data_IF_661174216123
#
_entry.id   IF_661174216123
#
_cell.length_a   1.000
_cell.length_b   1.000
_cell.length_c   1.000
_cell.angle_alpha   90.00
_cell.angle_beta   90.00
_cell.angle_gamma   90.00
#
_symmetry.space_group_name_H-M   'P 1'
#
loop_
_entity.id
_entity.type
_entity.pdbx_description
1 polymer ?
#
# COMPACT_ATOMS: atom_id res chain seq x y z
N UNK A 1 1.43 -20.97 -30.15
CA UNK A 1 0.12 -20.60 -29.64
C UNK A 1 0.30 -19.28 -28.78
N UNK A 2 1.25 -19.53 -27.53
CA UNK A 2 1.32 -18.80 -26.51
C UNK A 2 1.51 -17.28 -26.96
N UNK A 3 2.67 -17.37 -27.98
CA UNK A 3 3.57 -15.45 -28.10
C UNK A 3 2.31 -14.56 -28.62
N UNK A 4 1.41 -15.02 -29.51
CA UNK A 4 0.44 -14.45 -29.55
C UNK A 4 -1.27 -13.51 -28.89
N UNK A 5 -1.22 -14.71 -28.48
CA UNK A 5 -2.34 -14.78 -26.93
C UNK A 5 -1.61 -13.98 -26.37
N UNK A 6 -0.07 -13.50 -25.80
CA UNK A 6 0.31 -12.91 -24.48
C UNK A 6 0.65 -11.72 -25.30
N UNK A 7 1.14 -11.62 -26.67
CA UNK A 7 1.36 -10.18 -27.13
C UNK A 7 -0.03 -9.47 -27.49
N UNK A 8 -1.26 -9.87 -27.46
CA UNK A 8 -2.68 -9.41 -27.45
C UNK A 8 -3.24 -9.17 -26.61
N UNK A 9 -2.79 -10.26 -24.93
CA UNK A 9 -3.47 -9.61 -23.62
C UNK A 9 -2.32 -8.69 -22.97
N UNK A 10 -1.14 -8.86 -23.00
CA UNK A 10 -0.07 -7.86 -22.49
C UNK A 10 1.06 -7.18 -23.25
N UNK A 11 0.56 -6.26 -24.63
CA UNK A 11 1.47 -5.71 -25.31
C UNK A 11 2.55 -4.96 -24.63
N UNK A 12 3.81 -4.74 -25.40
CA UNK A 12 4.55 -4.13 -24.46
C UNK A 12 4.51 -2.84 -24.23
N UNK A 13 4.24 -2.17 -23.14
CA UNK A 13 3.74 -0.75 -23.29
C UNK A 13 5.19 -0.18 -22.69
N UNK A 14 5.27 1.35 -23.14
CA UNK A 14 6.75 2.20 -23.03
C UNK A 14 6.80 2.22 -21.24
N UNK A 15 8.35 1.92 -21.31
CA UNK A 15 8.43 1.80 -19.18
C UNK A 15 8.56 3.60 -19.24
N UNK A 16 8.17 4.55 -20.03
CA UNK A 16 7.48 6.04 -19.40
C UNK A 16 6.11 6.10 -18.61
N UNK A 17 5.52 5.16 -19.30
CA UNK A 17 3.96 5.23 -18.78
C UNK A 17 4.19 4.37 -17.24
N UNK A 18 4.71 3.59 -17.32
CA UNK A 18 4.75 2.90 -15.75
C UNK A 18 5.92 4.28 -14.90
N UNK A 19 7.10 5.00 -15.23
CA UNK A 19 6.70 5.60 -14.40
C UNK A 19 5.58 6.63 -13.93
N UNK A 20 5.51 7.34 -15.13
CA UNK A 20 3.67 7.85 -14.78
C UNK A 20 2.88 7.51 -13.70
N UNK A 21 2.69 5.87 -14.04
CA UNK A 21 1.42 5.21 -12.99
C UNK A 21 2.13 5.65 -11.87
N UNK A 22 3.58 5.11 -11.33
CA UNK A 22 4.19 5.03 -10.14
C UNK A 22 3.68 6.32 -9.32
N UNK A 23 4.38 7.37 -10.21
CA UNK A 23 4.04 8.82 -9.36
C UNK A 23 2.83 9.01 -8.76
N UNK A 24 1.72 8.90 -10.30
CA UNK A 24 0.54 9.17 -9.85
C UNK A 24 0.20 7.92 -8.28
N UNK A 25 -0.07 6.77 -8.60
CA UNK A 25 -0.35 6.04 -7.50
C UNK A 25 0.60 5.79 -6.13
N UNK A 26 1.57 6.55 -5.92
CA UNK A 26 2.54 6.88 -4.83
C UNK A 26 1.73 8.28 -4.31
N UNK A 27 1.81 9.19 -5.15
CA UNK A 27 1.27 10.59 -4.43
C UNK A 27 -0.25 10.38 -4.01
N UNK A 28 -1.22 9.28 -4.75
CA UNK A 28 -2.28 9.09 -4.03
C UNK A 28 -2.45 7.85 -2.83
N UNK A 29 -1.32 6.98 -2.34
CA UNK A 29 -0.83 6.89 -1.78
C UNK A 29 -0.86 7.61 -0.28
N UNK A 30 0.13 8.84 -0.67
CA UNK A 30 0.29 9.82 0.33
C UNK A 30 -1.07 10.47 0.54
N UNK A 31 -2.02 10.60 -0.32
CA UNK A 31 -3.08 11.58 0.25
C UNK A 31 -4.09 10.45 0.79
N UNK A 32 -4.10 9.04 0.80
CA UNK A 32 -4.79 8.27 0.86
C UNK A 32 -4.87 7.98 2.51
N UNK A 33 -3.47 8.01 3.19
CA UNK A 33 -2.90 7.65 4.58
C UNK A 33 -3.39 8.84 5.10
N UNK A 34 -3.19 10.23 4.69
CA UNK A 34 -3.35 12.15 5.56
C UNK A 34 -4.97 12.10 5.22
N UNK A 35 -5.28 11.35 4.55
CA UNK A 35 -7.24 11.72 4.26
C UNK A 35 -7.92 10.39 4.38
N UNK A 36 -7.97 9.60 4.20
CA UNK A 36 -9.14 8.48 3.65
C UNK A 36 -9.11 7.66 4.95
N UNK A 37 -7.35 6.65 4.42
CA UNK A 37 -7.49 5.84 5.92
C UNK A 37 -6.65 6.56 6.99
N UNK A 38 -6.77 7.47 7.67
CA UNK A 38 -6.00 8.34 8.42
C UNK A 38 -6.68 7.45 9.67
N UNK A 39 -8.00 6.85 10.02
CA UNK A 39 -8.83 6.00 10.57
C UNK A 39 -7.22 5.25 11.94
N UNK A 40 -6.34 4.77 10.85
CA UNK A 40 -5.48 3.92 11.91
C UNK A 40 -4.59 4.80 12.59
N UNK A 41 -4.63 6.31 12.76
CA UNK A 41 -3.76 7.06 14.35
C UNK A 41 -5.13 7.03 15.14
N UNK A 42 -6.66 7.20 14.94
CA UNK A 42 -7.53 7.13 16.01
C UNK A 42 -7.60 5.57 16.40
N UNK A 43 -7.38 4.63 15.45
CA UNK A 43 -7.73 3.19 16.07
C UNK A 43 -6.56 2.66 17.46
N UNK A 44 -5.41 3.45 17.71
CA UNK A 44 -4.51 3.78 18.52
C UNK A 44 -4.95 3.41 19.94
N UNK A 45 -5.71 4.27 20.51
CA UNK A 45 -6.92 4.41 21.47
C UNK A 45 -7.62 3.46 21.88
N UNK A 46 -8.01 2.36 20.46
CA UNK A 46 -9.53 1.66 20.22
C UNK A 46 -9.28 0.49 20.00
N UNK A 47 -8.16 -0.52 21.09
CA UNK A 47 -7.54 -1.77 20.56
C UNK A 47 -8.65 -2.88 21.22
N UNK A 48 -9.70 -2.03 22.15
CA UNK A 48 -11.07 -3.27 22.35
C UNK A 48 -11.75 -3.37 21.11
N UNK A 49 -12.06 -2.74 20.05
CA UNK A 49 -12.25 -2.83 18.55
C UNK A 49 -11.28 -3.63 17.78
N UNK A 50 -10.43 -3.80 17.47
CA UNK A 50 -9.52 -4.87 17.00
C UNK A 50 -10.00 -6.02 16.79
N UNK A 51 -10.14 -6.64 15.84
CA UNK A 51 -10.71 -7.77 15.34
C UNK A 51 -10.02 -8.12 14.03
N UNK A 52 -8.70 -8.56 13.88
CA UNK A 52 -7.67 -8.83 12.93
C UNK A 52 -8.44 -9.62 11.76
N UNK A 53 -8.07 -9.41 10.59
CA UNK A 53 -8.64 -10.03 9.42
C UNK A 53 -7.84 -11.30 9.26
N UNK A 54 -7.47 -12.69 8.35
CA UNK A 54 -7.06 -13.37 8.48
C UNK A 54 -6.10 -13.86 8.30
N UNK A 55 -5.30 -12.63 7.00
CA UNK A 55 -4.19 -11.88 6.95
C UNK A 55 -3.09 -11.11 8.27
N UNK A 56 -3.70 -10.35 8.94
CA UNK A 56 -3.13 -10.01 10.41
C UNK A 56 -3.28 -11.07 11.36
N UNK A 57 -4.17 -12.08 11.30
CA UNK A 57 -3.64 -13.01 12.33
C UNK A 57 -2.54 -13.96 11.95
N UNK A 58 -2.13 -14.51 10.82
CA UNK A 58 -1.56 -15.47 9.96
C UNK A 58 0.06 -14.54 10.62
N UNK A 59 -0.06 -13.09 9.95
CA UNK A 59 1.31 -12.13 10.45
C UNK A 59 1.19 -11.84 11.79
N UNK A 60 0.67 -12.57 13.13
CA UNK A 60 0.35 -12.01 14.00
C UNK A 60 0.17 -10.97 14.94
N UNK A 61 -0.18 -9.97 13.92
CA UNK A 61 -0.28 -8.63 13.99
C UNK A 61 -0.99 -8.27 15.51
N UNK A 62 -0.62 -7.61 16.36
CA UNK A 62 -1.39 -6.99 17.69
C UNK A 62 -2.23 -6.09 17.33
N UNK A 63 -3.16 -5.54 17.89
CA UNK A 63 -3.69 -4.10 18.25
C UNK A 63 -2.63 -3.47 17.83
N UNK A 64 -3.04 -1.90 16.77
CA UNK A 64 -2.15 -0.82 16.31
C UNK A 64 -1.66 -0.03 17.77
N UNK A 65 -0.79 0.04 18.11
CA UNK A 65 -0.26 1.19 18.79
C UNK A 65 0.06 2.55 18.29
N UNK A 66 -0.01 3.54 18.96
CA UNK A 66 -0.06 4.75 19.02
C UNK A 66 1.95 5.34 17.75
N UNK A 67 2.94 4.61 18.86
CA UNK A 67 4.28 4.62 18.18
C UNK A 67 4.43 3.64 16.24
N UNK A 68 3.87 3.07 16.52
CA UNK A 68 3.80 2.01 15.27
C UNK A 68 2.79 2.19 14.46
N UNK A 69 1.63 3.35 14.53
CA UNK A 69 0.96 4.06 13.42
C UNK A 69 1.50 4.86 13.20
N UNK A 70 2.46 5.95 13.96
CA UNK A 70 3.31 6.88 13.29
C UNK A 70 4.83 6.64 12.54
N UNK A 71 4.82 5.43 13.42
CA UNK A 71 6.15 4.72 12.66
C UNK A 71 5.89 4.73 11.12
N UNK A 72 4.65 3.80 10.88
CA UNK A 72 3.80 3.37 9.28
C UNK A 72 3.92 4.33 8.71
N UNK A 73 3.31 5.61 9.27
CA UNK A 73 2.97 6.39 8.41
C UNK A 73 4.40 7.44 7.99
N UNK A 74 5.44 7.51 8.69
CA UNK A 74 6.42 8.17 8.48
C UNK A 74 6.92 7.03 7.44
N UNK A 75 7.26 6.33 7.26
CA UNK A 75 7.40 4.80 6.67
C UNK A 75 7.07 5.35 5.04
N UNK A 76 6.33 5.32 5.30
CA UNK A 76 4.80 5.11 3.87
C UNK A 76 5.09 6.28 3.23
N UNK A 77 5.18 7.71 3.85
CA UNK A 77 5.41 9.04 3.29
C UNK A 77 6.70 9.23 2.82
N UNK A 78 8.18 8.71 3.90
CA UNK A 78 9.29 8.80 2.92
C UNK A 78 9.56 7.85 1.82
N UNK A 79 9.30 6.85 2.23
CA UNK A 79 9.29 5.82 0.83
C UNK A 79 8.44 6.31 -0.69
N UNK A 80 6.67 6.74 -0.27
CA UNK A 80 6.63 7.68 -1.56
C UNK A 80 7.58 8.80 -1.90
N UNK A 81 7.97 9.55 -1.03
CA UNK A 81 8.37 10.57 -1.49
C UNK A 81 9.95 9.76 -2.42
N UNK A 82 10.86 9.22 -1.65
CA UNK A 82 11.81 8.45 -2.43
C UNK A 82 11.45 7.67 -3.86
N UNK A 83 10.25 7.34 -3.69
CA UNK A 83 9.94 6.52 -5.01
C UNK A 83 9.29 7.44 -5.96
N UNK A 84 8.78 8.73 -5.70
CA UNK A 84 8.15 9.34 -6.87
C UNK A 84 9.57 9.79 -7.20
N UNK A 85 10.66 10.49 -6.13
CA UNK A 85 12.15 11.08 -6.55
C UNK A 85 12.81 9.74 -7.66
N UNK A 86 12.32 9.15 -8.11
CA UNK A 86 12.67 7.52 -8.68
C UNK A 86 14.04 6.98 -7.93
N UNK A 87 14.17 7.14 -6.81
CA UNK A 87 15.44 6.59 -5.86
C UNK A 87 15.09 4.96 -5.85
N UNK A 88 15.73 3.80 -6.60
CA UNK A 88 15.83 2.99 -6.14
C UNK A 88 14.44 2.28 -6.36
N UNK A 89 13.97 2.20 -7.67
CA UNK A 89 11.91 2.42 -7.42
C UNK A 89 11.83 1.09 -7.00
N UNK A 90 12.64 0.05 -7.42
CA UNK A 90 11.78 -1.40 -6.68
C UNK A 90 12.00 -1.32 -5.21
N UNK A 91 12.80 -1.11 -4.72
CA UNK A 91 13.36 -0.82 -3.26
C UNK A 91 12.37 -0.08 -2.65
N UNK A 92 12.15 0.99 -3.13
CA UNK A 92 11.41 1.68 -2.32
C UNK A 92 9.94 1.39 -2.20
N UNK A 93 9.29 1.16 -3.79
CA UNK A 93 8.31 0.34 -3.91
C UNK A 93 7.92 -0.86 -2.90
N UNK A 94 8.90 -1.68 -2.74
CA UNK A 94 8.80 -3.13 -2.12
C UNK A 94 8.32 -2.19 -0.78
N UNK A 95 9.17 -1.82 0.30
CA UNK A 95 8.64 -0.83 1.42
C UNK A 95 7.47 -0.30 1.23
N UNK A 96 7.11 0.53 0.48
CA UNK A 96 6.00 0.98 0.47
C UNK A 96 4.40 0.47 0.50
N UNK A 97 5.43 -0.61 -0.51
CA UNK A 97 4.25 -1.89 -0.81
C UNK A 97 4.05 -2.41 0.62
N UNK A 98 5.02 -3.01 1.54
CA UNK A 98 4.90 -3.43 2.76
C UNK A 98 3.82 -2.78 4.19
N UNK A 99 4.75 -1.43 3.85
CA UNK A 99 4.06 -0.80 5.40
C UNK A 99 3.02 -0.41 4.59
N UNK A 100 2.38 -0.11 3.20
CA UNK A 100 0.83 0.77 2.59
C UNK A 100 0.28 -0.66 3.37
N UNK A 101 0.16 -1.95 3.19
CA UNK A 101 -0.42 -3.35 3.23
C UNK A 101 -0.55 -3.39 4.81
N UNK A 102 0.49 -3.19 5.58
CA UNK A 102 -0.04 -3.21 7.03
C UNK A 102 -0.71 -2.38 7.84
N UNK A 103 -0.37 -1.04 7.03
CA UNK A 103 -1.65 0.26 7.17
C UNK A 103 -2.72 -0.28 6.66
N UNK A 104 -3.48 -0.76 5.64
CA UNK A 104 -4.49 -1.22 5.33
C UNK A 104 -4.95 -2.71 6.04
N UNK A 105 -4.59 -3.31 6.51
CA UNK A 105 -4.61 -4.60 7.41
C UNK A 105 -4.97 -3.74 9.11
N UNK A 106 -4.63 -2.78 9.01
CA UNK A 106 -5.16 -1.87 10.04
C UNK A 106 -6.56 -1.40 9.93
N UNK A 107 -6.18 -0.51 9.39
CA UNK A 107 -7.54 0.35 8.81
C UNK A 107 -8.84 -1.20 9.15
N UNK A 108 -8.40 -1.65 8.11
CA UNK A 108 -9.58 -2.73 8.26
C UNK A 108 -10.26 -3.54 9.03
N UNK A 109 -9.28 -3.85 10.35
CA UNK A 109 -9.84 -5.02 11.20
C UNK A 109 -10.04 -4.08 12.24
N UNK A 110 -11.44 -3.35 11.84
CA UNK A 110 -11.70 -2.54 12.97
C UNK A 110 -13.47 -2.52 12.92
N UNK A 111 -13.81 -3.03 11.67
CA UNK A 111 -15.07 -3.63 11.65
C UNK A 111 -15.60 -2.14 10.07
N UNK A 112 -14.87 -1.98 9.46
CA UNK A 112 -15.02 -1.30 8.12
C UNK A 112 -14.16 -2.01 6.92
N UNK A 113 -14.64 -2.24 6.29
CA UNK A 113 -13.56 -2.98 5.15
C UNK A 113 -13.91 -1.71 3.57
N UNK A 114 -12.75 -1.38 2.96
CA UNK A 114 -11.70 -0.34 2.12
C UNK A 114 -12.13 -0.96 0.64
N UNK A 115 -13.11 -1.78 0.54
CA UNK A 115 -13.53 -2.34 -0.64
C UNK A 115 -12.43 -1.69 -2.17
N UNK A 116 -12.73 -0.13 -2.34
CA UNK A 116 -12.49 0.63 -2.76
C UNK A 116 -10.72 0.80 -2.88
N UNK A 117 -10.27 0.20 -1.87
CA UNK A 117 -8.83 0.39 -1.63
C UNK A 117 -7.96 -0.74 -2.18
N UNK A 118 -8.67 -2.06 -2.58
CA UNK A 118 -8.08 -3.18 -2.81
C UNK A 118 -7.08 -2.94 -4.28
N UNK A 119 -7.79 -2.19 -5.00
CA UNK A 119 -7.10 -2.08 -6.18
C UNK A 119 -5.89 -0.86 -6.27
N UNK A 120 -5.70 0.06 -4.43
CA UNK A 120 -4.64 0.34 -4.70
C UNK A 120 -3.62 -0.59 -4.18
N UNK A 121 -3.71 -1.23 -2.67
CA UNK A 121 -2.69 -2.59 -2.08
C UNK A 121 -2.70 -3.03 -3.62
N UNK A 122 -3.10 -3.72 -4.40
CA UNK A 122 -2.19 -4.32 -5.76
C UNK A 122 -1.66 -3.46 -6.69
N UNK A 123 -1.93 -2.38 -6.96
CA UNK A 123 -1.08 -1.64 -7.53
C UNK A 123 0.30 -1.43 -6.72
N UNK A 124 0.27 -1.17 -5.50
CA UNK A 124 1.75 -1.01 -4.58
C UNK A 124 2.73 -2.01 -4.88
N UNK A 125 1.96 -3.01 -4.73
CA UNK A 125 2.18 -4.27 -4.96
C UNK A 125 3.53 -5.07 -6.30
N UNK A 126 2.37 -4.75 -7.39
CA UNK A 126 2.82 -4.94 -8.37
C UNK A 126 4.31 -4.08 -8.72
N UNK A 127 3.79 -2.73 -8.58
CA UNK A 127 4.98 -1.74 -9.28
C UNK A 127 5.96 -1.56 -8.52
N UNK A 128 6.67 -2.53 -7.26
CA UNK A 128 7.98 -2.89 -7.91
C UNK A 128 8.81 -3.79 -8.19
N UNK A 129 7.60 -4.47 -8.99
CA UNK A 129 8.40 -6.20 -10.02
C UNK A 129 9.00 -5.23 -11.23
N UNK A 130 8.06 -4.00 -11.61
CA UNK A 130 8.91 -3.67 -12.80
C UNK A 130 10.02 -2.74 -12.74
#
# INVERSE_FOLDING_TARGET
MGGAVRGFLFPALPLARIRVLRVIVYAFVVLDVLTFSRDVLSHAGNAGFYTPLALARLLHLPPVTAPVAWMLLAVILAGCAAAIAGWRPRLTGAVVAAAFWVWMLYSNSYGYIAHDHMALMVATAVLPTV
#
